data_IF_140917071599
#
_entry.id   IF_140917071599
#
_cell.length_a   1.000
_cell.length_b   1.000
_cell.length_c   1.000
_cell.angle_alpha   90.00
_cell.angle_beta   90.00
_cell.angle_gamma   90.00
#
_symmetry.space_group_name_H-M   'P 1'
#
loop_
_entity.id
_entity.type
_entity.pdbx_description
1 polymer ?
#
# COMPACT_ATOMS: atom_id res chain seq x y z
N UNK A 1 0.91 19.74 -13.28
CA UNK A 1 1.14 18.30 -13.46
C UNK A 1 1.10 17.54 -11.81
N UNK A 2 -0.08 16.67 -11.44
CA UNK A 2 -0.51 16.30 -10.28
C UNK A 2 0.43 15.31 -10.16
N UNK A 3 1.00 15.61 -8.87
CA UNK A 3 2.95 14.39 -8.22
C UNK A 3 1.94 13.33 -8.08
N UNK A 4 2.07 12.08 -9.12
CA UNK A 4 1.73 11.15 -8.42
C UNK A 4 2.93 10.24 -7.22
N UNK A 5 1.93 10.23 -6.27
CA UNK A 5 2.66 10.28 -4.95
C UNK A 5 3.00 8.74 -4.40
N UNK A 6 3.78 8.33 -5.59
CA UNK A 6 4.27 6.45 -5.44
C UNK A 6 5.05 7.04 -4.44
N UNK A 7 4.94 5.88 -3.52
CA UNK A 7 6.51 5.88 -2.45
C UNK A 7 6.96 4.03 -2.55
N UNK A 8 8.55 4.38 -2.98
CA UNK A 8 9.19 2.93 -2.87
C UNK A 8 9.07 2.18 -1.61
N UNK A 9 8.61 0.98 -1.79
CA UNK A 9 8.33 0.00 -0.52
C UNK A 9 9.44 -1.34 -0.66
N UNK A 10 10.57 -1.31 0.00
CA UNK A 10 11.63 -1.97 0.08
C UNK A 10 11.35 -3.03 1.32
N UNK A 11 10.89 -4.37 1.11
CA UNK A 11 10.82 -5.32 2.13
C UNK A 11 11.88 -6.41 1.80
N UNK A 12 12.57 -6.87 2.81
CA UNK A 12 13.12 -8.74 2.64
C UNK A 12 12.28 -9.29 3.74
N UNK A 13 12.01 -10.84 3.19
CA UNK A 13 11.44 -11.77 3.94
C UNK A 13 11.74 -13.10 3.09
N UNK A 14 11.25 -14.14 3.75
CA UNK A 14 11.39 -15.53 3.08
C UNK A 14 11.19 -15.94 2.07
N UNK A 15 11.89 -16.54 1.18
CA UNK A 15 11.40 -17.30 -0.07
C UNK A 15 9.98 -17.51 -0.39
N UNK A 16 9.40 -18.03 0.65
CA UNK A 16 8.39 -18.95 0.58
C UNK A 16 7.40 -17.74 0.21
N UNK A 17 7.60 -16.46 1.35
CA UNK A 17 6.55 -15.08 1.17
C UNK A 17 6.44 -14.28 -0.21
N UNK A 18 7.67 -14.46 -0.37
CA UNK A 18 8.09 -14.19 -2.23
C UNK A 18 6.76 -14.97 -3.54
N UNK A 19 7.17 -16.04 -2.86
CA UNK A 19 6.83 -17.20 -4.09
C UNK A 19 5.10 -17.17 -4.03
N UNK A 20 4.88 -17.99 -2.67
CA UNK A 20 2.78 -17.16 -2.43
C UNK A 20 2.57 -15.66 -3.01
N UNK A 21 2.99 -14.58 -2.89
CA UNK A 21 2.93 -13.49 -3.24
C UNK A 21 2.75 -13.39 -4.71
N UNK A 22 3.71 -13.80 -5.50
CA UNK A 22 3.80 -14.25 -6.91
C UNK A 22 2.58 -14.54 -7.57
N UNK A 23 2.62 -16.17 -6.84
CA UNK A 23 1.20 -16.75 -7.32
C UNK A 23 -0.12 -16.08 -7.09
N UNK A 24 -0.01 -15.48 -5.91
CA UNK A 24 -1.18 -14.33 -5.73
C UNK A 24 -1.80 -13.82 -6.73
N UNK A 25 -0.34 -12.27 -7.19
CA UNK A 25 -0.68 -11.97 -8.35
C UNK A 25 -1.07 -12.55 -9.57
N UNK A 26 -0.67 -13.52 -9.92
CA UNK A 26 -0.44 -13.74 -11.25
C UNK A 26 -1.92 -14.16 -11.47
N UNK A 27 -2.78 -15.01 -10.17
CA UNK A 27 -3.95 -15.29 -10.16
C UNK A 27 -5.03 -14.73 -10.16
N UNK A 28 -4.92 -13.25 -9.99
CA UNK A 28 -5.60 -12.05 -10.04
C UNK A 28 -5.43 -11.02 -11.39
N UNK A 29 -4.09 -11.66 -12.06
CA UNK A 29 -3.90 -10.86 -13.33
C UNK A 29 -3.54 -9.08 -12.69
N UNK A 30 -2.75 -9.21 -11.34
CA UNK A 30 -2.11 -7.79 -11.42
C UNK A 30 -0.48 -8.16 -11.06
N UNK A 31 0.16 -6.85 -10.97
CA UNK A 31 1.29 -6.60 -10.15
C UNK A 31 1.43 -7.01 -9.39
N UNK A 32 2.91 -7.20 -8.54
CA UNK A 32 3.19 -7.90 -6.82
C UNK A 32 2.92 -6.53 -6.31
N UNK A 33 3.13 -5.35 -6.90
CA UNK A 33 3.00 -4.14 -6.05
C UNK A 33 1.65 -4.27 -5.87
N UNK A 34 0.91 -4.29 -6.98
CA UNK A 34 -0.64 -3.84 -6.80
C UNK A 34 -1.47 -5.26 -5.90
N UNK A 35 -0.83 -6.79 -5.39
CA UNK A 35 -1.38 -7.38 -4.50
C UNK A 35 -0.85 -6.69 -3.20
N UNK A 36 0.37 -6.33 -3.26
CA UNK A 36 0.53 -5.75 -1.94
C UNK A 36 -0.61 -4.86 -1.42
N UNK A 37 -0.66 -3.88 -2.20
CA UNK A 37 -1.48 -2.85 -1.51
C UNK A 37 -3.37 -3.19 -1.27
N UNK A 38 -3.21 -4.33 -2.40
CA UNK A 38 -4.59 -5.43 -1.77
C UNK A 38 -4.27 -5.67 -0.37
N UNK A 39 -3.44 -6.91 0.06
CA UNK A 39 -3.56 -7.78 1.16
C UNK A 39 -3.29 -6.48 2.52
N UNK A 40 -2.72 -5.16 2.33
CA UNK A 40 -2.59 -4.50 3.18
C UNK A 40 -3.70 -3.68 3.43
N UNK A 41 -4.53 -3.32 2.70
CA UNK A 41 -5.79 -2.70 2.82
C UNK A 41 -6.79 -3.74 3.24
N UNK A 42 -7.02 -5.21 3.05
CA UNK A 42 -7.82 -6.11 3.63
C UNK A 42 -7.50 -6.38 4.75
N UNK A 43 -6.20 -6.37 5.49
CA UNK A 43 -5.33 -7.06 6.91
C UNK A 43 -6.22 -5.73 7.62
N UNK A 44 -5.83 -4.18 7.11
CA UNK A 44 -5.97 -2.96 7.87
C UNK A 44 -7.88 -3.30 7.84
N UNK A 45 -8.52 -3.40 7.16
CA UNK A 45 -10.30 -3.80 6.85
C UNK A 45 -10.46 -4.78 8.28
N UNK A 46 -9.76 -5.43 8.04
CA UNK A 46 -9.95 -6.94 9.07
C UNK A 46 -10.08 -6.52 10.57
N UNK A 47 -8.87 -5.53 10.75
CA UNK A 47 -8.12 -5.40 11.80
C UNK A 47 -8.70 -4.13 12.49
N UNK A 48 -9.36 -3.39 11.48
CA UNK A 48 -9.79 -1.68 11.97
C UNK A 48 -8.96 -0.57 11.50
N UNK A 49 -7.48 -0.92 11.29
CA UNK A 49 -6.81 -0.03 11.40
C UNK A 49 -7.23 1.12 9.90
N UNK A 50 -7.04 2.16 10.77
CA UNK A 50 -7.01 3.63 9.91
C UNK A 50 -5.86 3.92 9.34
N UNK A 51 -5.95 4.81 8.06
CA UNK A 51 -4.58 5.01 8.17
C UNK A 51 -4.89 7.18 8.71
N UNK A 52 -3.88 7.35 9.33
CA UNK A 52 -4.01 9.00 9.71
C UNK A 52 -3.98 10.14 8.59
N UNK A 53 -5.42 10.55 8.69
CA UNK A 53 -5.06 11.32 7.58
C UNK A 53 -3.77 12.21 7.85
N UNK A 54 -3.01 12.13 6.75
CA UNK A 54 -1.76 12.85 6.39
C UNK A 54 -2.61 14.54 6.27
N UNK A 55 -2.84 15.17 7.15
CA UNK A 55 -2.96 16.72 7.37
C UNK A 55 -1.87 17.20 6.29
N UNK A 56 -2.07 17.13 5.31
CA UNK A 56 -1.17 18.11 4.15
C UNK A 56 -1.83 19.30 4.20
N UNK A 57 -3.10 20.03 5.27
CA UNK A 57 -2.95 21.35 4.82
C UNK A 57 -1.54 22.30 5.77
N UNK A 58 -0.92 23.27 5.05
CA UNK A 58 -0.44 24.19 5.61
C UNK A 58 -1.80 25.25 6.14
N UNK A 59 -1.81 25.14 7.55
CA UNK A 59 -3.01 25.97 7.54
C UNK A 59 -2.30 27.12 8.04
N UNK A 60 -2.78 27.94 6.71
CA UNK A 60 -2.73 29.08 6.27
C UNK A 60 -3.79 29.49 6.81
N UNK A 61 -4.32 30.04 7.78
CA UNK A 61 -5.55 30.73 8.31
C UNK A 61 -4.63 31.77 8.22
N UNK A 62 -5.34 33.15 7.89
CA UNK A 62 -6.02 34.05 8.32
C UNK A 62 -5.00 35.25 8.52
N UNK A 63 -4.31 35.92 8.20
CA UNK A 63 -4.75 37.74 8.03
C UNK A 63 -4.15 38.55 6.96
#
# INVERSE_FOLDING_TARGET
>A
MTRLKVETLSIRTSPNVKQLLRAAAEREHRSVASMVEVLVIEYARKHGLQVPAQDGRPSESSA
#
